data_IF_488704156349
#
_entry.id   IF_488704156349
#
_cell.length_a   1.000
_cell.length_b   1.000
_cell.length_c   1.000
_cell.angle_alpha   90.00
_cell.angle_beta   90.00
_cell.angle_gamma   90.00
#
_symmetry.space_group_name_H-M   'P 1'
#
loop_
_entity.id
_entity.type
_entity.pdbx_description
1 polymer ?
#
# COMPACT_ATOMS: atom_id res chain seq x y z
N UNK A 1 -14.66 3.66 -14.59
CA UNK A 1 -13.51 3.30 -14.29
C UNK A 1 -13.57 3.85 -12.71
N UNK A 2 -12.41 3.42 -12.39
CA UNK A 2 -12.11 4.55 -10.97
C UNK A 2 -11.71 5.65 -10.74
N UNK A 3 -12.39 6.12 -10.01
CA UNK A 3 -12.23 7.88 -10.03
C UNK A 3 -10.80 8.11 -8.27
N UNK A 4 -10.22 8.66 -9.16
CA UNK A 4 -9.17 8.91 -8.09
C UNK A 4 -9.09 10.30 -8.03
N UNK A 5 -9.01 10.69 -6.69
CA UNK A 5 -9.15 12.09 -6.04
C UNK A 5 -7.75 12.30 -5.25
N UNK A 6 -6.52 12.98 -5.39
CA UNK A 6 -5.86 13.17 -4.41
C UNK A 6 -6.30 14.36 -3.44
N UNK A 7 -6.13 13.78 -1.60
CA UNK A 7 -6.47 14.52 -0.85
C UNK A 7 -5.59 15.54 -0.02
N UNK A 8 -5.42 16.64 -1.25
CA UNK A 8 -4.49 18.05 -0.71
C UNK A 8 -5.18 18.91 0.41
N UNK A 9 -5.64 18.06 1.32
CA UNK A 9 -6.76 19.07 2.10
C UNK A 9 -5.68 18.61 3.48
N UNK A 10 -5.50 20.06 3.41
CA UNK A 10 -5.23 20.50 5.34
C UNK A 10 -6.05 19.98 6.30
N UNK A 11 -7.03 19.21 6.11
CA UNK A 11 -7.91 18.42 7.10
C UNK A 11 -7.32 17.38 7.96
N UNK A 12 -7.76 17.55 9.27
CA UNK A 12 -7.06 17.01 10.18
C UNK A 12 -7.50 15.30 10.33
N UNK A 13 -6.74 14.75 10.39
CA UNK A 13 -7.04 13.24 10.09
C UNK A 13 -8.42 12.60 10.80
N UNK A 14 -8.62 13.26 11.82
CA UNK A 14 -10.24 13.39 12.17
C UNK A 14 -11.21 13.95 11.38
N UNK A 15 -10.94 14.68 10.26
CA UNK A 15 -12.18 14.63 9.21
C UNK A 15 -12.26 14.27 7.86
N UNK A 16 -10.99 13.86 7.55
CA UNK A 16 -10.53 12.70 6.13
C UNK A 16 -11.25 11.49 6.79
N UNK A 17 -11.51 11.03 8.01
CA UNK A 17 -12.00 9.51 9.13
C UNK A 17 -12.88 10.09 9.63
N UNK A 18 -13.83 10.30 9.28
CA UNK A 18 -15.27 10.64 10.22
C UNK A 18 -15.49 9.58 10.81
N UNK A 19 -15.90 10.00 12.67
CA UNK A 19 -16.50 8.93 13.33
C UNK A 19 -17.65 7.57 12.62
N UNK A 20 -17.06 6.45 11.76
CA UNK A 20 -18.37 5.71 11.52
C UNK A 20 -17.58 5.13 12.77
N UNK A 21 -19.07 5.56 13.37
CA UNK A 21 -19.78 4.75 15.24
C UNK A 21 -19.15 3.93 15.24
N UNK A 22 -18.66 2.37 14.74
CA UNK A 22 -18.51 1.18 14.80
C UNK A 22 -16.56 1.10 14.94
N UNK A 23 -15.93 2.03 14.51
CA UNK A 23 -14.54 2.06 14.63
C UNK A 23 -13.97 2.15 16.21
N UNK A 24 -14.70 2.71 16.75
CA UNK A 24 -14.50 3.53 18.11
C UNK A 24 -14.70 1.84 19.32
N UNK A 25 -15.25 1.25 18.52
CA UNK A 25 -15.87 -0.30 19.68
C UNK A 25 -14.43 -1.26 19.30
N UNK A 26 -13.54 -0.84 18.89
CA UNK A 26 -12.49 -1.57 18.19
C UNK A 26 -10.95 -1.51 18.54
N UNK A 27 -11.30 -0.18 18.93
CA UNK A 27 -9.83 0.47 19.56
C UNK A 27 -9.83 0.89 21.09
N UNK A 28 -8.48 0.70 22.05
CA UNK A 28 -8.14 0.69 23.04
C UNK A 28 -8.11 2.35 23.55
N UNK A 29 -9.19 3.00 23.78
CA UNK A 29 -9.13 4.86 24.23
C UNK A 29 -8.87 5.33 23.34
N UNK A 30 -9.91 6.67 23.65
CA UNK A 30 -9.77 8.29 22.73
C UNK A 30 -8.55 8.64 23.02
N UNK A 31 -7.35 8.55 23.80
CA UNK A 31 -6.47 8.63 24.33
C UNK A 31 -5.31 8.95 23.16
N UNK A 32 -5.07 7.62 22.60
CA UNK A 32 -4.02 7.37 21.66
C UNK A 32 -4.44 8.25 20.17
N UNK A 33 -5.35 9.29 20.31
CA UNK A 33 -6.20 9.48 19.32
C UNK A 33 -5.96 11.36 19.28
N UNK A 34 -5.10 11.71 20.19
CA UNK A 34 -5.03 12.99 21.11
C UNK A 34 -4.16 13.51 20.42
N UNK A 35 -3.23 13.22 20.38
CA UNK A 35 -1.49 13.64 19.75
C UNK A 35 -1.84 14.23 17.85
N UNK A 36 -2.50 13.43 17.69
CA UNK A 36 -2.36 13.96 15.84
C UNK A 36 -3.08 15.46 15.28
N UNK A 37 -3.14 16.52 16.45
CA UNK A 37 -3.54 18.11 15.86
C UNK A 37 -2.20 18.62 14.88
N UNK A 38 -1.21 17.57 14.95
CA UNK A 38 -0.51 18.35 13.34
C UNK A 38 -1.38 18.33 12.02
N UNK A 39 -1.61 19.25 11.39
CA UNK A 39 -2.25 18.91 9.62
C UNK A 39 -0.98 18.46 9.04
N UNK A 40 -1.50 16.46 9.31
CA UNK A 40 -0.78 16.14 7.68
C UNK A 40 -0.79 16.43 6.45
N UNK A 41 -0.08 16.99 6.09
CA UNK A 41 -0.26 17.45 4.75
C UNK A 41 -0.34 15.83 3.45
N UNK A 42 -1.35 15.85 3.21
CA UNK A 42 -1.24 14.33 2.99
C UNK A 42 -1.29 14.00 1.63
N UNK A 43 -0.38 12.60 2.03
CA UNK A 43 0.49 12.03 0.71
C UNK A 43 -0.91 11.15 0.54
N UNK A 44 -2.33 11.17 0.25
CA UNK A 44 -2.83 9.86 -0.07
C UNK A 44 -3.78 10.29 -1.28
N UNK A 45 -3.90 9.18 -2.16
CA UNK A 45 -4.97 9.39 -3.34
C UNK A 45 -6.15 8.45 -3.14
N UNK A 46 -7.35 9.11 -2.92
CA UNK A 46 -8.92 8.41 -2.82
C UNK A 46 -9.25 7.57 -4.11
N UNK A 47 -9.50 6.94 -3.34
CA UNK A 47 -10.11 6.25 -4.84
C UNK A 47 -11.76 5.60 -5.01
N UNK A 48 -12.73 5.72 -5.67
CA UNK A 48 -13.99 5.45 -5.63
C UNK A 48 -14.28 4.28 -6.64
N UNK A 49 -14.99 2.96 -6.46
CA UNK A 49 -15.76 2.13 -7.54
C UNK A 49 -16.78 2.68 -8.16
N UNK A 50 -17.45 2.51 -9.17
CA UNK A 50 -18.23 3.13 -9.71
C UNK A 50 -19.48 1.61 -8.83
N UNK A 51 -19.28 0.94 -9.07
CA UNK A 51 -20.25 -0.11 -8.77
C UNK A 51 -20.22 -0.45 -7.50
N UNK A 52 -19.70 0.31 -6.29
CA UNK A 52 -19.61 0.13 -5.05
C UNK A 52 -19.12 1.41 -4.32
N UNK A 53 -20.10 2.52 -4.65
CA UNK A 53 -20.12 3.74 -4.12
C UNK A 53 -20.04 4.71 -2.94
N UNK A 54 -20.83 3.38 -2.22
CA UNK A 54 -20.99 3.39 -0.47
C UNK A 54 -19.19 2.88 -0.26
N UNK A 55 -18.25 2.62 -0.53
CA UNK A 55 -16.71 2.44 -0.64
C UNK A 55 -15.92 3.40 -0.63
N UNK A 56 -15.04 3.32 0.16
CA UNK A 56 -14.13 4.53 -0.18
C UNK A 56 -12.50 3.43 0.11
N UNK A 57 -11.25 4.16 -0.51
CA UNK A 57 -10.09 3.27 -0.57
C UNK A 57 -9.43 4.50 -0.55
N UNK A 58 -8.39 4.49 0.56
CA UNK A 58 -7.16 5.37 0.62
C UNK A 58 -5.69 4.52 0.42
N UNK A 59 -5.07 5.41 -0.50
CA UNK A 59 -3.55 4.83 -0.99
C UNK A 59 -2.70 5.78 0.17
N UNK A 60 -1.69 5.10 0.47
CA UNK A 60 -0.32 6.15 0.43
C UNK A 60 0.66 5.25 -0.13
N UNK A 61 1.55 5.78 -0.88
CA UNK A 61 2.19 5.87 -2.11
C UNK A 61 3.20 7.18 -2.56
N UNK A 62 4.61 6.44 -1.91
CA UNK A 62 4.68 5.17 -0.40
C UNK A 62 5.03 5.55 0.95
N UNK A 63 4.25 5.25 1.93
CA UNK A 63 4.12 5.67 3.05
C UNK A 63 5.98 5.71 3.62
N UNK A 64 6.35 4.83 3.32
CA UNK A 64 7.99 5.08 3.43
C UNK A 64 9.05 4.24 2.77
N UNK A 65 10.07 4.42 2.81
CA UNK A 65 11.36 4.21 1.83
C UNK A 65 12.27 4.25 3.01
N UNK A 66 12.95 2.79 2.82
CA UNK A 66 14.12 2.32 3.97
C UNK A 66 15.15 1.44 3.04
N UNK A 67 16.38 1.04 3.74
CA UNK A 67 17.57 0.02 2.73
C UNK A 67 17.42 -0.66 3.95
N UNK A 68 18.48 -1.77 3.67
CA UNK A 68 18.79 -2.71 4.48
C UNK A 68 20.27 -2.12 5.52
N UNK A 69 20.33 -0.58 5.49
CA UNK A 69 21.76 -0.13 5.85
C UNK A 69 21.28 0.76 7.20
N UNK A 70 19.98 1.27 7.04
CA UNK A 70 19.25 2.39 7.26
C UNK A 70 19.19 1.63 9.25
N UNK A 71 19.24 2.73 10.51
CA UNK A 71 19.16 1.69 11.63
C UNK A 71 17.71 2.03 12.14
N UNK A 72 16.49 2.73 11.12
CA UNK A 72 15.20 2.68 11.51
C UNK A 72 14.57 2.12 10.50
N UNK A 73 13.90 1.69 10.08
CA UNK A 73 12.44 0.80 9.34
C UNK A 73 11.98 1.99 8.11
N UNK A 74 12.83 2.68 7.57
CA UNK A 74 12.56 3.75 7.05
C UNK A 74 12.09 5.06 7.41
N UNK A 75 12.30 6.35 6.91
CA UNK A 75 11.43 7.51 7.69
C UNK A 75 10.14 7.35 6.83
N UNK A 76 9.05 8.16 7.48
CA UNK A 76 7.44 8.15 6.83
C UNK A 76 7.82 9.32 5.43
N UNK A 77 7.45 9.00 4.59
CA UNK A 77 7.38 9.75 3.17
C UNK A 77 6.39 11.14 3.62
N UNK A 78 6.30 11.83 4.71
CA UNK A 78 5.48 12.67 4.70
C UNK A 78 5.57 14.35 3.80
N UNK A 79 4.77 14.87 3.21
CA UNK A 79 4.58 15.94 2.09
C UNK A 79 4.94 15.35 0.78
N UNK A 80 4.13 14.66 0.69
CA UNK A 80 3.87 14.13 -1.13
C UNK A 80 2.71 14.94 -2.01
N UNK A 81 3.10 15.90 -2.75
CA UNK A 81 1.86 16.69 -3.38
C UNK A 81 1.92 16.20 -4.72
N UNK A 82 0.62 15.57 -5.02
CA UNK A 82 0.07 15.08 -6.38
C UNK A 82 -0.28 15.95 -7.07
N UNK A 83 0.03 16.26 -8.61
CA UNK A 83 -0.43 16.58 -9.13
C UNK A 83 -1.35 16.12 -10.44
N UNK A 84 -2.33 16.33 -10.66
CA UNK A 84 -3.56 15.89 -11.90
C UNK A 84 -2.94 16.36 -13.22
N UNK A 85 -3.28 15.32 -14.19
CA UNK A 85 -3.00 15.41 -15.66
C UNK A 85 -3.90 14.66 -16.45
N UNK A 86 -4.09 14.87 -17.37
CA UNK A 86 -5.21 14.00 -18.29
C UNK A 86 -4.46 12.76 -18.35
N UNK A 87 -3.60 11.88 -17.89
CA UNK A 87 -2.83 10.83 -17.86
C UNK A 87 -2.95 10.14 -16.22
N UNK A 88 -3.72 11.05 -15.24
CA UNK A 88 -3.54 10.63 -13.82
C UNK A 88 -2.78 11.67 -13.39
N UNK A 89 -2.46 10.82 -11.72
CA UNK A 89 -1.72 11.67 -11.00
C UNK A 89 -0.42 11.66 -10.81
N UNK A 90 0.11 12.39 -10.73
CA UNK A 90 2.19 12.36 -10.21
C UNK A 90 2.46 13.16 -9.52
N UNK A 91 3.77 12.97 -8.70
CA UNK A 91 4.44 13.61 -8.60
C UNK A 91 6.18 13.74 -8.46
N UNK A 92 6.78 14.37 -8.90
CA UNK A 92 7.98 14.20 -9.19
C UNK A 92 9.35 15.16 -7.98
N UNK A 93 10.47 14.60 -8.35
CA UNK A 93 11.47 15.20 -7.76
C UNK A 93 11.53 14.97 -6.61
N UNK A 94 11.07 14.49 -5.62
CA UNK A 94 10.81 14.78 -3.96
C UNK A 94 11.82 13.86 -3.24
N UNK A 95 12.18 14.63 -2.46
CA UNK A 95 13.28 14.45 -1.26
C UNK A 95 12.75 13.15 -0.52
N UNK A 96 14.05 12.11 -0.72
CA UNK A 96 14.01 10.97 0.40
C UNK A 96 13.43 11.35 2.04
N UNK A 97 12.87 10.85 2.54
CA UNK A 97 12.99 11.65 3.90
C UNK A 97 13.86 10.62 4.55
N UNK A 98 14.56 10.90 5.38
CA UNK A 98 15.92 9.84 6.03
C UNK A 98 16.90 9.36 4.94
N UNK A 99 17.18 9.69 4.05
CA UNK A 99 18.03 9.25 2.74
C UNK A 99 18.22 10.24 2.00
N UNK A 100 19.37 9.86 1.92
CA UNK A 100 20.12 11.43 -0.01
C UNK A 100 19.82 10.54 -0.78
N UNK A 101 18.86 11.33 -1.57
CA UNK A 101 18.18 11.42 -2.62
C UNK A 101 16.54 11.25 -2.70
N UNK A 102 16.09 10.82 -3.86
CA UNK A 102 14.84 11.59 -4.72
C UNK A 102 13.96 10.61 -4.98
N UNK A 103 12.65 10.59 -4.94
CA UNK A 103 11.74 9.80 -5.22
C UNK A 103 10.18 10.98 -6.35
N UNK A 104 9.81 9.68 -7.19
CA UNK A 104 9.26 10.23 -8.40
C UNK A 104 7.56 9.38 -8.46
N UNK A 105 6.50 9.27 -8.85
CA UNK A 105 5.65 8.68 -8.85
C UNK A 105 4.83 8.93 -9.42
N UNK A 106 3.78 8.05 -10.31
CA UNK A 106 2.68 7.75 -10.57
C UNK A 106 1.22 7.01 -10.77
N UNK A 107 -0.17 7.62 -10.62
CA UNK A 107 -0.89 6.69 -10.82
C UNK A 107 -1.85 7.06 -11.68
N UNK A 108 -2.90 5.86 -12.32
CA UNK A 108 -3.70 6.38 -13.15
C UNK A 108 -4.50 4.94 -13.01
N UNK A 109 -6.12 5.29 -13.27
CA UNK A 109 -7.22 4.62 -13.39
C UNK A 109 -7.17 3.74 -14.99
N UNK A 110 -8.20 2.68 -15.32
CA UNK A 110 -8.16 2.31 -16.10
C UNK A 110 -9.04 1.25 -16.03
N UNK A 111 -10.33 1.08 -16.31
CA UNK A 111 -11.28 0.01 -16.07
C UNK A 111 -11.98 -0.11 -14.83
N UNK A 112 -11.27 -1.32 -14.46
CA UNK A 112 -11.74 -1.91 -13.15
C UNK A 112 -10.42 -1.76 -12.03
N UNK A 113 -8.75 -1.36 -12.31
CA UNK A 113 -7.75 -1.25 -12.00
C UNK A 113 -7.33 0.07 -11.81
N UNK A 114 -6.04 0.34 -11.49
CA UNK A 114 -5.12 1.19 -10.87
C UNK A 114 -4.35 0.86 -10.84
N UNK A 115 -3.10 1.68 -12.12
CA UNK A 115 -1.64 1.53 -12.22
C UNK A 115 -0.77 2.54 -11.33
N UNK A 116 0.37 1.57 -10.97
CA UNK A 116 1.04 2.89 -10.56
C UNK A 116 2.54 2.64 -10.56
N UNK A 117 3.10 3.61 -10.70
CA UNK A 117 4.95 3.03 -11.11
C UNK A 117 5.84 4.05 -9.58
N UNK A 118 6.71 3.63 -9.26
CA UNK A 118 7.40 4.68 -8.51
C UNK A 118 8.86 4.14 -8.73
N UNK A 119 9.86 5.64 -8.75
CA UNK A 119 10.59 5.35 -9.08
C UNK A 119 11.75 6.48 -8.13
N UNK A 120 12.54 5.65 -7.18
CA UNK A 120 14.04 6.29 -6.50
C UNK A 120 15.04 6.71 -7.08
N UNK A 121 15.73 7.79 -6.94
CA UNK A 121 17.10 7.80 -7.17
C UNK A 121 17.89 8.03 -5.81
N UNK A 122 18.93 7.31 -5.70
CA UNK A 122 20.22 7.29 -5.07
C UNK A 122 21.09 8.93 -5.28
N UNK A 123 20.98 9.52 -4.66
CA UNK A 123 22.21 10.66 -4.48
C UNK A 123 23.25 10.72 -3.46
N UNK A 124 23.21 9.50 -2.89
CA UNK A 124 23.85 9.62 -1.57
C UNK A 124 25.39 9.22 -2.58
N UNK A 125 26.36 9.23 -2.11
CA UNK A 125 27.82 8.71 -2.46
C UNK A 125 28.07 6.86 -2.44
N UNK A 126 27.06 6.37 -1.27
CA UNK A 126 26.79 4.75 -0.98
C UNK A 126 25.67 4.18 -1.80
N UNK A 127 26.15 2.68 -2.13
CA UNK A 127 24.92 2.20 -2.64
C UNK A 127 23.89 2.60 -1.42
N UNK A 128 22.65 1.89 -2.39
CA UNK A 128 21.46 1.44 -1.17
C UNK A 128 21.07 -0.02 -1.19
N UNK A 129 21.60 -0.87 -0.46
CA UNK A 129 21.57 -2.32 -0.26
C UNK A 129 20.01 -2.58 -0.15
N UNK A 130 18.98 -2.86 -1.22
CA UNK A 130 17.77 -3.56 -1.12
C UNK A 130 16.98 -2.63 -0.78
N UNK A 131 17.00 -1.38 -1.39
CA UNK A 131 16.11 -0.12 -1.25
C UNK A 131 14.39 -0.67 -1.60
N UNK A 132 13.68 -0.35 -0.44
CA UNK A 132 12.06 -0.51 -0.66
C UNK A 132 11.23 0.77 -0.19
N UNK A 133 10.17 0.42 -0.83
CA UNK A 133 8.80 1.44 -0.78
C UNK A 133 7.63 0.41 -0.23
N UNK A 134 6.81 1.22 1.01
CA UNK A 134 5.89 0.43 1.62
C UNK A 134 4.57 0.97 0.85
N UNK A 135 3.27 0.66 0.64
CA UNK A 135 2.57 1.03 0.32
C UNK A 135 1.60 0.63 1.39
N UNK A 136 0.42 1.38 1.95
CA UNK A 136 -0.49 1.31 2.65
C UNK A 136 -1.62 1.16 1.87
N UNK A 137 -2.38 0.48 1.47
CA UNK A 137 -3.80 0.60 0.96
C UNK A 137 -5.36 0.00 2.40
N UNK A 138 -5.39 1.19 2.74
CA UNK A 138 -6.44 1.30 3.58
C UNK A 138 -8.21 1.01 2.97
N UNK A 139 -8.68 0.15 3.95
CA UNK A 139 -9.71 -0.11 3.15
C UNK A 139 -11.19 0.22 4.85
N UNK A 140 -10.90 0.68 5.78
CA UNK A 140 -11.22 1.10 6.38
C UNK A 140 -12.87 1.41 6.08
N UNK A 141 -13.13 2.88 5.22
CA UNK A 141 -14.29 3.01 4.70
C UNK A 141 -14.81 2.46 3.67
N UNK A 142 -14.45 0.83 3.01
CA UNK A 142 -15.17 0.29 2.62
C UNK A 142 -15.65 -0.62 3.52
N UNK A 143 -16.38 -1.01 4.09
CA UNK A 143 -17.32 -1.66 5.45
C UNK A 143 -17.71 -2.69 4.90
N UNK A 144 -17.93 -3.52 3.18
CA UNK A 144 -18.25 -4.84 2.92
C UNK A 144 -16.54 -5.39 3.04
N UNK A 145 -15.70 -4.79 3.21
CA UNK A 145 -14.02 -5.28 3.23
C UNK A 145 -13.59 -5.53 4.08
N UNK A 146 -14.30 -5.22 5.12
CA UNK A 146 -14.13 -5.61 7.12
C UNK A 146 -14.02 -6.98 7.22
N UNK A 147 -14.62 -7.35 7.02
CA UNK A 147 -14.35 -8.81 6.92
C UNK A 147 -13.43 -9.27 6.44
N UNK A 148 -12.15 -9.28 7.28
CA UNK A 148 -10.82 -9.71 6.45
C UNK A 148 -10.94 -11.18 6.47
N UNK A 149 -10.64 -11.46 4.66
CA UNK A 149 -9.90 -12.55 4.46
C UNK A 149 -9.01 -11.89 3.15
N UNK A 150 -7.92 -12.07 3.79
CA UNK A 150 -6.39 -11.76 2.76
C UNK A 150 -6.26 -13.00 2.56
N UNK A 151 -5.10 -12.95 1.15
CA UNK A 151 -4.86 -14.41 0.68
C UNK A 151 -3.59 -13.82 0.24
N UNK A 152 -2.56 -14.48 0.09
CA UNK A 152 -1.33 -14.39 -0.36
C UNK A 152 -0.88 -15.31 -1.57
N UNK A 153 0.07 -15.61 -2.79
CA UNK A 153 -0.19 -16.58 -3.68
C UNK A 153 1.15 -16.78 -3.48
N UNK A 154 1.18 -18.54 -3.24
CA UNK A 154 2.51 -19.47 -3.71
C UNK A 154 1.98 -20.25 -4.67
N UNK A 155 2.83 -20.55 -5.27
CA UNK A 155 2.86 -21.27 -6.60
C UNK A 155 1.30 -21.87 -7.00
N UNK A 156 0.86 -20.86 -7.25
CA UNK A 156 -0.91 -20.72 -7.90
C UNK A 156 -1.62 -20.83 -6.86
N UNK A 157 -1.55 -21.17 -5.54
CA UNK A 157 -2.39 -21.62 -4.45
C UNK A 157 -2.50 -20.07 -3.93
N UNK A 158 -3.86 -20.05 -3.21
CA UNK A 158 -4.43 -18.98 -2.72
C UNK A 158 -3.93 -19.51 -0.73
N UNK A 159 -3.29 -18.99 -0.15
CA UNK A 159 -3.32 -19.42 1.22
C UNK A 159 -3.50 -17.90 1.70
N UNK A 160 -5.02 -18.12 2.23
CA UNK A 160 -5.77 -17.81 3.24
C UNK A 160 -5.04 -17.21 5.04
N UNK A 161 -4.64 -15.67 5.15
CA UNK A 161 -3.93 -15.38 6.32
C UNK A 161 -4.80 -15.34 7.26
N UNK A 162 -5.29 -16.35 7.55
CA UNK A 162 -6.04 -16.65 8.76
C UNK A 162 -5.72 -16.35 10.64
N UNK A 163 -4.37 -15.98 10.59
CA UNK A 163 -3.73 -14.93 11.32
C UNK A 163 -4.34 -13.79 11.39
N UNK A 164 -3.96 -12.96 11.97
CA UNK A 164 -3.21 -11.59 11.79
C UNK A 164 -1.77 -11.48 11.33
N UNK A 165 -1.58 -11.55 10.28
CA UNK A 165 -0.07 -11.46 9.95
C UNK A 165 0.37 -10.44 10.73
N UNK A 166 0.43 -10.12 11.27
CA UNK A 166 1.08 -8.83 12.25
C UNK A 166 1.97 -8.16 11.46
N UNK A 167 2.28 -7.55 10.39
CA UNK A 167 3.21 -6.73 9.54
C UNK A 167 4.39 -6.20 10.53
N UNK A 168 4.91 -6.87 11.15
CA UNK A 168 6.26 -7.45 11.63
C UNK A 168 7.29 -7.03 10.55
N UNK A 169 8.25 -5.94 10.93
CA UNK A 169 9.33 -5.16 10.16
C UNK A 169 10.78 -5.44 10.31
N UNK A 170 11.66 -5.92 10.13
CA UNK A 170 12.91 -5.98 10.57
C UNK A 170 13.83 -5.56 9.23
N UNK A 171 14.02 -4.40 8.67
CA UNK A 171 15.54 -4.58 8.45
C UNK A 171 16.69 -4.58 9.34
N UNK A 172 17.76 -5.43 8.95
CA UNK A 172 18.61 -5.84 9.77
C UNK A 172 19.54 -5.56 11.19
N UNK A 173 18.90 -6.50 12.08
CA UNK A 173 20.11 -6.49 13.04
C UNK A 173 19.64 -6.54 14.37
N UNK A 174 18.57 -5.80 14.70
CA UNK A 174 18.17 -5.65 16.13
C UNK A 174 17.21 -7.09 16.82
N UNK A 175 17.35 -7.44 17.63
CA UNK A 175 17.59 -8.44 18.63
C UNK A 175 16.13 -8.58 19.34
N UNK A 176 15.43 -7.18 19.88
CA UNK A 176 14.42 -7.23 20.37
C UNK A 176 13.02 -6.51 19.93
N UNK A 177 12.14 -7.28 20.04
CA UNK A 177 10.39 -6.92 20.02
C UNK A 177 10.23 -7.34 18.24
N UNK A 178 9.59 -8.70 18.30
CA UNK A 178 8.53 -9.31 17.85
C UNK A 178 8.22 -8.91 15.94
N UNK A 179 9.27 -8.62 15.59
CA UNK A 179 8.70 -8.00 13.73
C UNK A 179 9.57 -8.45 13.09
N UNK A 180 9.51 -10.01 12.25
CA UNK A 180 9.39 -10.68 10.41
C UNK A 180 8.86 -11.93 11.13
N UNK A 181 7.92 -12.66 10.57
CA UNK A 181 8.27 -13.58 9.78
C UNK A 181 7.32 -13.75 9.10
N UNK A 182 7.30 -13.88 7.87
CA UNK A 182 6.35 -14.41 6.81
C UNK A 182 6.36 -15.72 7.02
N UNK A 183 6.38 -16.86 7.38
CA UNK A 183 6.18 -18.50 7.66
C UNK A 183 6.85 -18.63 5.84
N UNK A 184 5.93 -17.96 5.02
CA UNK A 184 5.72 -18.24 3.53
C UNK A 184 6.23 -17.05 3.09
N UNK A 185 7.40 -17.25 2.10
CA UNK A 185 8.11 -16.41 1.16
C UNK A 185 6.68 -16.52 -0.57
N UNK A 186 6.25 -15.23 -0.50
CA UNK A 186 5.42 -15.03 -1.09
C UNK A 186 6.20 -14.99 -2.72
N UNK A 187 5.63 -16.19 -3.09
CA UNK A 187 6.09 -16.37 -4.83
C UNK A 187 5.68 -15.48 -5.57
N UNK A 188 4.57 -14.87 -5.67
CA UNK A 188 3.73 -13.93 -5.74
C UNK A 188 3.86 -12.67 -5.56
N UNK A 189 4.56 -11.05 -5.72
CA UNK A 189 3.78 -10.31 -5.22
C UNK A 189 2.48 -9.65 -5.31
N UNK A 190 1.66 -9.92 -4.86
CA UNK A 190 0.06 -9.93 -5.08
C UNK A 190 -0.57 -10.44 -3.61
N UNK A 191 -1.14 -9.30 -3.06
CA UNK A 191 -2.13 -9.50 -1.67
C UNK A 191 -3.39 -9.34 -2.39
N UNK A 192 -4.46 -10.15 -1.46
CA UNK A 192 -5.99 -9.86 -2.23
C UNK A 192 -6.93 -9.97 -0.72
N UNK A 193 -7.71 -9.39 -0.90
CA UNK A 193 -8.75 -9.25 0.07
C UNK A 193 -10.36 -9.99 -0.78
N UNK A 194 -11.31 -11.12 -0.30
CA UNK A 194 -12.29 -10.78 -0.66
C UNK A 194 -13.25 -10.29 -0.10
N UNK A 195 -14.35 -9.57 -0.56
CA UNK A 195 -15.63 -9.05 -0.04
C UNK A 195 -16.66 -9.70 -0.90
N UNK A 196 -17.81 -9.77 -0.37
CA UNK A 196 -19.36 -10.00 -0.77
C UNK A 196 -20.17 -8.50 -0.41
N UNK A 197 -20.88 -7.66 -1.73
CA UNK A 197 -21.69 -6.76 -1.03
C UNK A 197 -23.17 -7.27 -0.39
N UNK A 198 -23.66 -6.08 -0.54
CA UNK A 198 -25.25 -6.84 0.31
C UNK A 198 -26.19 -7.32 -0.25
N UNK A 199 -26.02 -8.06 -2.27
CA UNK A 199 -26.64 -8.79 -2.47
C UNK A 199 -26.12 -9.63 -2.72
N UNK A 200 -24.94 -9.88 -2.07
CA UNK A 200 -24.27 -11.41 -2.07
C UNK A 200 -23.36 -11.24 -3.45
N UNK A 201 -22.97 -10.39 -3.79
CA UNK A 201 -22.27 -10.22 -5.15
C UNK A 201 -20.30 -10.60 -4.82
N UNK A 202 -20.13 -11.01 -4.97
CA UNK A 202 -18.41 -11.29 -4.76
C UNK A 202 -17.48 -10.22 -5.41
N UNK A 203 -16.67 -9.64 -4.92
CA UNK A 203 -15.28 -8.99 -5.48
C UNK A 203 -14.14 -9.34 -4.43
N UNK A 204 -13.07 -9.22 -5.41
CA UNK A 204 -11.73 -9.13 -5.19
C UNK A 204 -11.23 -8.02 -5.33
N UNK A 205 -10.13 -7.59 -3.81
CA UNK A 205 -9.92 -6.42 -4.28
C UNK A 205 -7.84 -6.65 -4.12
N UNK A 206 -7.60 -6.06 -4.74
CA UNK A 206 -6.15 -6.99 -4.72
C UNK A 206 -4.85 -5.77 -4.78
N UNK A 207 -3.97 -5.55 -3.88
CA UNK A 207 -2.54 -4.69 -4.56
C UNK A 207 -1.54 -6.10 -5.11
N UNK A 208 -0.68 -5.58 -6.34
CA UNK A 208 0.08 -6.41 -6.71
C UNK A 208 1.30 -4.90 -6.96
N UNK A 209 2.49 -5.96 -7.69
CA UNK A 209 3.62 -5.39 -8.00
C UNK A 209 4.44 -6.58 -8.89
N UNK A 210 5.47 -6.13 -9.77
CA UNK A 210 6.21 -6.79 -10.37
C UNK A 210 7.10 -6.91 -9.51
N UNK A 211 8.11 -6.45 -7.96
CA UNK A 211 8.72 -6.85 -7.41
C UNK A 211 8.20 -6.43 -5.65
N UNK A 212 8.38 -7.46 -5.12
CA UNK A 212 7.30 -7.41 -3.41
C UNK A 212 8.40 -7.85 -2.57
N UNK A 213 8.79 -7.55 -1.15
CA UNK A 213 9.54 -8.58 -0.92
C UNK A 213 8.70 -8.73 0.77
N UNK A 214 7.17 -8.13 0.86
CA UNK A 214 6.73 -7.95 2.12
C UNK A 214 5.03 -7.73 1.36
N UNK A 215 4.28 -8.51 2.03
CA UNK A 215 2.66 -8.45 1.95
C UNK A 215 2.31 -8.64 3.44
N UNK A 216 1.26 -7.94 3.43
CA UNK A 216 0.63 -8.41 4.90
C UNK A 216 -0.55 -7.42 4.83
N UNK A 217 -0.84 -7.37 6.14
CA UNK A 217 -2.40 -6.70 7.04
C UNK A 217 -2.06 -6.23 8.51
N UNK A 218 -2.29 -4.50 8.52
CA UNK A 218 -1.61 -4.21 9.95
C UNK A 218 -2.94 -4.55 10.72
N UNK A 219 -2.67 -5.33 11.76
CA UNK A 219 -3.46 -5.88 12.68
C UNK A 219 -4.66 -4.74 13.45
N UNK A 220 -3.96 -3.43 13.33
CA UNK A 220 -4.73 -3.00 14.14
C UNK A 220 -5.43 -1.38 13.12
N UNK A 221 -5.12 -1.93 11.83
CA UNK A 221 -5.90 -0.90 10.51
C UNK A 221 -6.51 -1.86 9.61
N UNK A 222 -7.27 -1.76 9.04
CA UNK A 222 -7.80 -2.51 7.67
C UNK A 222 -7.19 -1.69 6.44
N UNK A 223 -5.70 -1.53 6.65
CA UNK A 223 -5.07 -1.76 5.40
C UNK A 223 -4.16 -3.16 5.10
N UNK A 224 -4.25 -3.06 3.39
CA UNK A 224 -3.31 -3.83 2.94
C UNK A 224 -2.13 -3.33 2.32
N UNK A 225 -1.17 -4.19 2.88
CA UNK A 225 0.51 -3.20 2.97
C UNK A 225 1.39 -4.13 1.71
N UNK A 226 2.04 -3.60 1.26
CA UNK A 226 2.38 -4.25 0.02
C UNK A 226 4.37 -3.24 0.16
N UNK A 227 5.64 -4.05 0.41
CA UNK A 227 6.57 -3.54 0.43
C UNK A 227 7.24 -4.07 -0.73
N UNK A 228 7.29 -2.84 -1.59
CA UNK A 228 7.56 -2.46 -3.45
C UNK A 228 9.20 -3.26 -3.05
N UNK A 229 9.96 -3.98 -4.04
CA UNK A 229 11.60 -3.90 -3.93
C UNK A 229 12.40 -3.39 -4.83
N UNK A 230 12.73 -2.44 -4.97
CA UNK A 230 13.61 -1.44 -6.00
C UNK A 230 15.41 -2.71 -6.10
N UNK A 231 15.50 -3.71 -5.35
CA UNK A 231 16.76 -3.91 -5.55
C UNK A 231 17.88 -2.97 -4.95
N UNK A 232 19.51 -3.55 -5.08
CA UNK A 232 20.09 -2.87 -5.16
C UNK A 232 19.96 -1.23 -6.04
N UNK A 233 20.58 -0.37 -5.15
CA UNK A 233 20.59 1.23 -6.09
C UNK A 233 21.76 1.84 -6.09
N UNK A 234 22.69 2.00 -7.06
CA UNK A 234 23.88 2.60 -7.35
C UNK A 234 23.94 4.29 -6.81
N UNK A 235 25.00 4.53 -6.54
CA UNK A 235 25.21 5.88 -6.54
C UNK A 235 25.18 6.68 -7.78
N UNK A 236 24.12 7.27 -7.80
CA UNK A 236 23.46 8.48 -9.30
C UNK A 236 22.30 7.71 -10.07
N UNK A 237 22.05 6.07 -9.50
CA UNK A 237 21.32 5.49 -10.69
C UNK A 237 19.97 6.06 -10.11
N UNK A 238 18.89 5.41 -11.16
CA UNK A 238 17.33 5.38 -10.94
C UNK A 238 17.04 3.74 -10.63
N UNK A 239 16.43 3.54 -9.68
CA UNK A 239 15.25 2.20 -9.99
C UNK A 239 13.96 2.53 -9.90
N UNK A 240 13.05 1.41 -10.77
CA UNK A 240 11.27 1.62 -10.62
C UNK A 240 10.76 0.28 -10.56
N UNK A 241 9.34 0.28 -9.87
CA UNK A 241 8.83 -0.60 -9.39
C UNK A 241 7.91 -0.20 -10.21
N UNK A 242 6.91 -0.89 -10.90
CA UNK A 242 5.39 -0.62 -11.30
C UNK A 242 4.56 -1.84 -10.44
N UNK A 243 3.09 -1.50 -10.36
CA UNK A 243 2.20 -2.76 -9.84
C UNK A 243 1.00 -1.78 -9.98
N UNK A 244 -0.28 -2.37 -9.80
CA UNK A 244 -1.50 -2.56 -10.28
C UNK A 244 -2.19 -2.58 -9.17
N UNK A 245 -3.68 -2.12 -8.62
CA UNK A 245 -4.68 -2.40 -7.87
C UNK A 245 -5.68 -2.69 -8.63
N UNK A 246 -6.43 -3.94 -8.15
CA UNK A 246 -7.32 -4.44 -9.10
C UNK A 246 -8.34 -4.26 -7.76
N UNK A 247 -9.40 -3.41 -8.95
CA UNK A 247 -11.09 -3.82 -7.79
C UNK A 247 -11.99 -4.74 -8.80
N UNK A 248 -11.77 -5.93 -8.51
CA UNK A 248 -12.73 -7.02 -9.46
C UNK A 248 -13.26 -7.55 -8.91
N UNK A 249 -14.64 -7.49 -9.76
CA UNK A 249 -15.93 -8.44 -9.59
C UNK A 249 -16.36 -9.67 -9.98
N UNK A 250 -15.36 -10.42 -8.76
CA UNK A 250 -15.50 -11.83 -9.17
C UNK A 250 -14.40 -12.53 -8.28
N UNK A 251 -14.04 -13.31 -8.04
CA UNK A 251 -12.98 -14.13 -7.14
C UNK A 251 -11.80 -14.04 -6.88
N UNK A 252 -10.66 -14.19 -6.02
CA UNK A 252 -9.19 -13.61 -5.99
C UNK A 252 -8.40 -14.83 -6.71
N UNK A 253 -9.24 -16.07 -7.20
CA UNK A 253 -8.35 -17.00 -8.23
C UNK A 253 -8.75 -15.92 -9.55
N UNK A 254 -9.68 -15.43 -10.09
CA UNK A 254 -9.68 -14.82 -11.32
C UNK A 254 -8.70 -13.70 -11.38
N UNK A 255 -8.92 -12.54 -9.63
CA UNK A 255 -7.61 -11.77 -10.16
C UNK A 255 -6.19 -12.60 -10.17
N UNK A 256 -6.24 -13.16 -9.19
CA UNK A 256 -4.73 -13.76 -9.40
C UNK A 256 -4.06 -14.54 -11.12
N UNK A 257 -4.92 -14.98 -11.63
CA UNK A 257 -4.91 -15.44 -12.96
C UNK A 257 -4.66 -13.66 -13.82
N UNK A 258 -5.38 -12.69 -13.67
CA UNK A 258 -5.20 -11.20 -14.21
C UNK A 258 -3.73 -10.87 -13.90
N UNK A 259 -3.79 -10.93 -12.84
CA UNK A 259 -2.17 -10.54 -12.11
C UNK A 259 -1.01 -11.34 -13.04
N UNK A 260 -1.48 -12.78 -13.03
CA UNK A 260 -0.41 -13.50 -14.00
C UNK A 260 -0.01 -13.03 -15.34
N UNK A 261 -1.39 -12.54 -16.03
CA UNK A 261 -1.18 -12.21 -17.31
C UNK A 261 -0.81 -11.14 -17.16
N UNK A 262 -0.78 -10.19 -16.85
CA UNK A 262 -0.08 -8.93 -16.39
C UNK A 262 1.37 -8.95 -15.81
N UNK A 263 1.90 -9.84 -15.19
CA UNK A 263 3.42 -9.54 -14.35
C UNK A 263 4.27 -11.18 -14.71
N UNK A 264 2.90 -12.20 -15.05
CA UNK A 264 3.39 -13.23 -14.95
C UNK A 264 4.65 -13.72 -16.30
N UNK A 265 4.69 -13.01 -17.13
CA UNK A 265 4.98 -13.19 -18.62
C UNK A 265 6.77 -12.87 -18.54
N UNK A 266 7.40 -13.60 -17.77
CA UNK A 266 9.22 -13.66 -17.98
C UNK A 266 9.56 -14.82 -17.54
#
# INVERSE_FOLDING_TARGET
MIELEANISEATWREQFPPAARYFEYFPSEEAFRDASAPLVCQIVTMRHPDLPDCLWHLRLPEKIATDDTPTTGAYQEHIRWIETDEGWHFDDIPIAGLDGRIRGRIASSGDTVDYELTVRNESPDPWPRALAWLCFNHCMALPFYRYRNYIFRDGAAIETRSRVELHFCLAGHDRDWWIRADVDPADPLIATRCEDASGREYALAIAAERAIILGQNPDWPCTDIGLLFGDVAPGDDATVRGRIYFHRGTIKEVYKRYREDFGGG
#
